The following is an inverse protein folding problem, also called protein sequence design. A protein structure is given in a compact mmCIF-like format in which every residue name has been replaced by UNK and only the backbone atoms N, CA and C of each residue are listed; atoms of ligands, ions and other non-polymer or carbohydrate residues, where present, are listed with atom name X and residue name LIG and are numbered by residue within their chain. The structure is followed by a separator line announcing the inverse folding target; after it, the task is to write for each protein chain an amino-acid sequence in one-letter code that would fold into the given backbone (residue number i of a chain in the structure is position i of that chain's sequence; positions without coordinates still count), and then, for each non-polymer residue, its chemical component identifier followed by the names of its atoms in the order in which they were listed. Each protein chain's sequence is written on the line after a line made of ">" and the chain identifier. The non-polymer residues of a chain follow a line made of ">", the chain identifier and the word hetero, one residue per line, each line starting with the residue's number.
data_IF_749418250620
#
_entry.id   IF_749418250620
#
_cell.length_a   1.000
_cell.length_b   1.000
_cell.length_c   1.000
_cell.angle_alpha   90.00
_cell.angle_beta   90.00
_cell.angle_gamma   90.00
#
_symmetry.space_group_name_H-M   'P 1'
#
loop_
_entity.id
_entity.type
_entity.pdbx_description
1 polymer ?
#
# COMPACT_ATOMS: atom_id res chain seq x y z
N UNK A 1 -23.43 -16.79 -13.38
CA UNK A 1 -23.96 -15.34 -13.11
C UNK A 1 -22.71 -14.45 -12.05
N UNK A 2 -21.32 -14.40 -12.50
CA UNK A 2 -20.85 -13.91 -11.36
C UNK A 2 -20.34 -12.25 -11.23
N UNK A 3 -21.03 -12.33 -10.40
CA UNK A 3 -21.54 -10.34 -9.58
C UNK A 3 -21.82 -10.64 -8.11
N UNK A 4 -20.98 -10.72 -7.64
CA UNK A 4 -20.64 -10.92 -5.67
C UNK A 4 -19.30 -10.73 -5.73
N UNK A 5 -18.75 -10.17 -5.95
CA UNK A 5 -17.08 -9.71 -5.69
C UNK A 5 -16.65 -8.24 -5.74
N UNK A 6 -17.76 -7.44 -6.15
CA UNK A 6 -17.53 -5.70 -6.22
C UNK A 6 -18.29 -5.22 -4.97
N UNK A 7 -18.64 -5.37 -4.05
CA UNK A 7 -19.20 -4.54 -2.75
C UNK A 7 -18.30 -4.65 -1.63
N UNK A 8 -17.69 -4.29 -1.83
CA UNK A 8 -16.78 -3.63 0.02
C UNK A 8 -17.38 -2.47 -0.02
N UNK A 9 -18.29 -1.84 0.57
CA UNK A 9 -18.69 -0.29 0.38
C UNK A 9 -17.89 0.63 1.15
N UNK A 10 -17.21 1.33 0.56
CA UNK A 10 -16.25 2.31 1.57
C UNK A 10 -17.05 3.13 1.72
N UNK A 11 -17.13 3.61 3.44
CA UNK A 11 -17.56 5.00 3.30
C UNK A 11 -16.00 5.58 3.35
N UNK A 12 -16.57 6.43 2.52
CA UNK A 12 -15.84 8.26 2.35
C UNK A 12 -16.80 8.84 2.41
N UNK A 13 -17.22 9.12 3.81
CA UNK A 13 -17.72 10.42 3.66
C UNK A 13 -16.90 11.77 4.14
N UNK A 14 -16.74 12.17 2.92
CA UNK A 14 -16.33 13.72 2.29
C UNK A 14 -15.77 14.72 3.48
N UNK A 15 -14.30 14.92 3.94
CA UNK A 15 -13.71 16.21 4.85
C UNK A 15 -14.25 17.13 3.76
N UNK A 16 -14.66 17.98 3.60
CA UNK A 16 -14.60 19.51 2.80
C UNK A 16 -13.35 20.21 2.99
N UNK A 17 -12.83 20.10 2.06
CA UNK A 17 -11.29 20.81 2.07
C UNK A 17 -11.87 22.37 1.69
N UNK A 18 -11.56 23.30 2.85
CA UNK A 18 -12.00 24.73 2.61
C UNK A 18 -11.46 25.96 2.31
N UNK A 19 -11.45 26.37 1.33
CA UNK A 19 -11.01 27.72 0.77
C UNK A 19 -9.41 28.28 1.02
N UNK A 20 -8.53 28.70 0.01
CA UNK A 20 -8.06 29.87 -0.45
C UNK A 20 -8.05 30.24 -1.61
N UNK A 21 -8.59 31.15 -1.77
CA UNK A 21 -8.09 31.69 -3.53
C UNK A 21 -7.06 32.79 -3.70
N UNK A 22 -6.98 32.96 -4.85
CA UNK A 22 -6.22 33.49 -5.92
C UNK A 22 -5.37 34.76 -5.12
N UNK A 23 -4.02 35.23 -5.80
CA UNK A 23 -3.93 36.14 -6.16
C UNK A 23 -2.87 36.48 -7.43
N UNK A 24 -3.04 36.74 -8.60
CA UNK A 24 -2.46 37.02 -9.77
C UNK A 24 -1.42 38.45 -9.94
N UNK A 25 -0.35 38.69 -9.77
CA UNK A 25 0.78 39.42 -11.03
C UNK A 25 1.75 39.00 -10.73
N UNK A 26 2.92 39.17 -11.68
CA UNK A 26 2.83 40.28 -13.04
C UNK A 26 4.45 40.88 -12.63
N UNK A 27 5.54 40.63 -13.35
CA UNK A 27 6.95 40.89 -13.37
C UNK A 27 7.75 40.80 -14.12
N UNK A 28 8.48 41.89 -15.04
CA UNK A 28 9.33 41.50 -16.18
C UNK A 28 10.37 42.01 -16.25
N UNK A 29 11.43 41.58 -16.71
CA UNK A 29 13.07 42.20 -16.20
C UNK A 29 14.22 41.39 -16.94
N UNK A 30 14.78 41.81 -18.28
CA UNK A 30 15.63 41.63 -19.13
C UNK A 30 17.18 42.45 -18.29
N UNK A 31 17.97 40.95 -18.27
CA UNK A 31 19.05 42.56 -18.01
C UNK A 31 20.06 41.23 -19.06
N UNK A 32 21.19 41.59 -20.17
CA UNK A 32 21.77 41.19 -21.05
C UNK A 32 23.52 41.57 -20.25
N UNK A 33 24.18 40.35 -19.85
CA UNK A 33 25.82 40.89 -19.89
C UNK A 33 26.43 39.69 -19.93
N UNK A 34 26.98 39.67 -21.10
CA UNK A 34 28.61 38.92 -21.67
C UNK A 34 29.43 39.04 -20.79
N UNK A 35 30.40 38.40 -20.15
CA UNK A 35 31.36 37.97 -20.03
C UNK A 35 32.02 36.64 -19.71
N UNK A 36 33.22 36.12 -20.69
CA UNK A 36 33.97 35.46 -20.79
C UNK A 36 35.20 35.14 -19.82
N UNK A 37 34.97 33.84 -19.16
CA UNK A 37 36.08 33.69 -17.46
C UNK A 37 36.20 32.41 -17.29
N UNK A 38 37.09 31.74 -17.85
CA UNK A 38 37.48 29.99 -17.66
C UNK A 38 38.01 29.74 -16.36
N UNK A 39 37.70 29.31 -15.83
CA UNK A 39 37.90 29.08 -14.16
C UNK A 39 37.05 28.05 -13.20
N UNK A 40 36.99 26.94 -13.40
CA UNK A 40 37.03 25.72 -12.29
C UNK A 40 35.61 25.57 -11.38
N UNK A 41 34.74 25.11 -12.32
CA UNK A 41 33.00 25.32 -11.49
C UNK A 41 33.18 23.53 -10.66
N UNK A 42 34.11 23.90 -9.27
CA UNK A 42 33.62 22.94 -8.15
C UNK A 42 32.94 23.85 -7.07
N UNK A 43 31.52 23.39 -7.67
CA UNK A 43 30.25 23.70 -7.02
C UNK A 43 29.39 22.49 -6.91
N UNK A 44 29.76 21.32 -6.61
CA UNK A 44 28.71 20.40 -6.52
C UNK A 44 27.44 21.18 -5.77
N UNK A 45 26.96 21.61 -5.69
CA UNK A 45 25.37 22.03 -5.47
C UNK A 45 24.85 20.29 -4.88
N UNK A 46 25.02 19.47 -4.63
CA UNK A 46 24.29 18.29 -4.36
C UNK A 46 22.95 19.06 -3.65
N UNK A 47 22.00 19.66 -3.94
CA UNK A 47 20.84 19.50 -3.64
C UNK A 47 20.41 18.47 -3.07
N UNK A 48 20.76 17.53 -1.86
CA UNK A 48 19.98 16.59 -1.18
C UNK A 48 18.55 17.19 -1.21
N UNK A 49 17.93 16.55 -2.19
CA UNK A 49 16.30 15.96 -2.00
C UNK A 49 16.02 15.43 -0.94
N UNK A 50 16.44 16.15 0.38
CA UNK A 50 15.42 15.32 0.75
C UNK A 50 14.24 14.86 1.12
N UNK A 51 13.90 13.82 0.54
CA UNK A 51 12.50 13.50 0.44
C UNK A 51 12.04 13.62 1.73
N UNK A 52 11.42 14.62 1.99
CA UNK A 52 10.44 15.08 2.73
C UNK A 52 9.58 13.62 2.85
N UNK A 53 9.44 12.41 3.63
CA UNK A 53 8.49 11.77 3.82
C UNK A 53 7.07 12.92 3.97
N UNK A 54 6.15 13.09 3.28
CA UNK A 54 5.16 13.59 3.56
C UNK A 54 4.22 12.65 4.76
N UNK A 55 4.16 12.85 6.02
CA UNK A 55 3.47 12.14 6.80
C UNK A 55 1.83 11.85 6.41
N UNK A 56 2.07 10.75 6.05
CA UNK A 56 0.34 9.54 5.71
C UNK A 56 -0.44 10.53 6.91
N UNK A 57 -1.71 10.27 6.64
CA UNK A 57 -3.39 10.48 7.44
C UNK A 57 -3.16 9.14 7.88
N UNK A 58 -3.67 9.00 8.94
CA UNK A 58 -4.42 7.57 9.81
C UNK A 58 -5.18 6.91 8.97
N UNK A 59 -5.72 7.48 8.07
CA UNK A 59 -6.78 6.64 6.89
C UNK A 59 -5.74 6.24 6.19
N UNK A 60 -4.38 6.93 5.38
CA UNK A 60 -3.96 6.23 4.85
C UNK A 60 -3.02 5.53 5.41
N UNK A 61 -2.90 5.26 6.66
CA UNK A 61 -2.01 4.25 6.75
C UNK A 61 -3.29 2.66 7.43
N UNK A 62 -4.14 3.20 7.91
CA UNK A 62 -5.06 2.22 7.64
C UNK A 62 -5.10 1.50 6.42
N UNK A 63 -5.33 1.74 5.19
CA UNK A 63 -5.55 1.59 4.00
C UNK A 63 -4.37 0.58 3.26
N UNK A 64 -3.04 1.55 3.81
CA UNK A 64 -2.06 0.51 3.41
C UNK A 64 -1.89 -0.90 4.24
N UNK A 65 -1.90 -0.71 5.35
CA UNK A 65 -2.28 -2.13 6.35
C UNK A 65 -3.18 -3.21 6.38
N UNK A 66 -4.78 -2.48 6.26
CA UNK A 66 -5.10 -2.84 4.90
C UNK A 66 -5.07 -3.88 3.71
N UNK A 67 -4.33 -2.88 2.63
CA UNK A 67 -4.29 -3.62 1.61
C UNK A 67 -3.28 -4.73 1.80
N UNK A 68 -2.38 -4.60 2.91
CA UNK A 68 -1.49 -5.90 3.01
C UNK A 68 -1.84 -7.42 3.30
N UNK A 69 -2.68 -6.83 4.27
CA UNK A 69 -3.37 -8.09 4.78
C UNK A 69 -4.18 -8.61 3.53
N UNK A 70 -5.05 -7.68 2.85
CA UNK A 70 -5.67 -8.60 1.55
C UNK A 70 -4.97 -9.01 0.70
N UNK A 71 -4.07 -8.66 0.52
CA UNK A 71 -2.83 -9.58 -0.34
C UNK A 71 -2.33 -10.61 0.03
N UNK A 72 -2.16 -10.56 1.17
CA UNK A 72 -1.49 -11.88 2.31
C UNK A 72 -2.61 -12.86 2.47
N UNK A 73 -3.97 -12.64 2.21
CA UNK A 73 -5.06 -13.32 1.91
C UNK A 73 -5.72 -13.74 0.65
N UNK A 74 -5.31 -13.36 -0.36
CA UNK A 74 -5.66 -13.57 -1.88
C UNK A 74 -4.52 -14.72 -2.02
N UNK A 75 -2.99 -14.10 -1.28
CA UNK A 75 -1.87 -15.85 -1.77
C UNK A 75 -2.66 -16.68 -0.79
N UNK A 76 -3.14 -16.66 0.26
CA UNK A 76 -3.13 -17.19 1.00
C UNK A 76 -4.34 -19.00 0.68
N UNK A 77 -5.46 -17.83 0.14
CA UNK A 77 -6.50 -18.74 -0.20
C UNK A 77 -6.63 -19.66 -1.41
N UNK A 78 -5.66 -18.41 -2.51
CA UNK A 78 -4.96 -19.62 -3.38
C UNK A 78 -4.42 -20.79 -3.53
N UNK A 79 -3.31 -20.59 -2.54
CA UNK A 79 -2.62 -22.03 -1.88
C UNK A 79 -3.39 -22.82 -1.97
N UNK A 80 -4.50 -22.29 -0.74
CA UNK A 80 -5.16 -23.58 -0.01
C UNK A 80 -6.49 -23.94 -1.01
N UNK A 81 -6.91 -23.52 -2.38
CA UNK A 81 -7.68 -23.80 -3.11
C UNK A 81 -7.55 -24.65 -4.05
N UNK A 82 -5.84 -24.52 -4.27
CA UNK A 82 -5.00 -25.29 -5.11
C UNK A 82 -4.50 -26.83 -4.68
N UNK A 83 -4.53 -26.70 -3.33
CA UNK A 83 -4.85 -27.82 -2.58
C UNK A 83 -5.51 -28.49 -2.76
N UNK A 84 -6.98 -28.30 -2.48
CA UNK A 84 -8.00 -28.84 -2.79
C UNK A 84 -8.51 -29.43 -4.46
N UNK A 85 -8.10 -28.47 -5.34
CA UNK A 85 -8.20 -28.08 -6.39
C UNK A 85 -7.19 -27.88 -7.51
N UNK A 86 -5.91 -28.91 -7.74
CA UNK A 86 -4.96 -28.74 -8.08
C UNK A 86 -5.12 -27.90 -9.72
N UNK A 87 -4.37 -26.59 -9.51
CA UNK A 87 -4.90 -25.56 -10.65
C UNK A 87 -3.42 -24.46 -10.95
N UNK A 88 -2.89 -24.90 -11.96
CA UNK A 88 -1.67 -24.38 -12.56
C UNK A 88 -2.09 -22.72 -12.39
N UNK A 89 -3.22 -22.18 -12.71
CA UNK A 89 -3.92 -21.11 -12.47
C UNK A 89 -3.62 -20.49 -11.10
N UNK A 90 -4.27 -21.03 -10.46
CA UNK A 90 -4.45 -20.90 -8.73
C UNK A 90 -2.80 -20.86 -8.20
N UNK A 91 -1.72 -21.52 -8.73
CA UNK A 91 -0.13 -21.74 -8.31
C UNK A 91 0.46 -20.46 -8.90
N UNK A 92 -0.21 -20.34 -9.72
CA UNK A 92 0.62 -19.41 -10.62
C UNK A 92 0.53 -17.82 -10.26
N UNK A 93 -1.12 -17.14 -10.16
CA UNK A 93 -1.62 -16.57 -9.43
C UNK A 93 -1.14 -15.94 -7.99
N UNK A 94 -1.14 -16.87 -6.75
CA UNK A 94 0.04 -16.83 -5.68
C UNK A 94 1.26 -16.59 -5.76
N UNK A 95 2.18 -17.91 -6.09
CA UNK A 95 3.43 -17.65 -6.06
C UNK A 95 3.99 -16.03 -7.23
N UNK A 96 3.32 -15.90 -8.18
CA UNK A 96 3.84 -14.61 -8.69
C UNK A 96 3.21 -13.24 -8.36
N UNK A 97 1.88 -13.17 -8.91
CA UNK A 97 1.23 -11.96 -8.89
C UNK A 97 0.88 -10.99 -7.05
N UNK A 98 0.16 -12.22 -6.19
CA UNK A 98 -0.05 -12.05 -4.79
C UNK A 98 1.35 -11.85 -4.13
N UNK A 99 2.43 -12.51 -4.77
CA UNK A 99 3.58 -12.51 -3.76
C UNK A 99 4.13 -11.06 -4.68
N UNK A 100 4.27 -10.76 -5.93
CA UNK A 100 4.57 -9.03 -6.21
C UNK A 100 3.35 -8.20 -5.52
N UNK A 101 2.57 -8.09 -5.41
CA UNK A 101 1.60 -7.41 -5.09
C UNK A 101 1.91 -7.14 -3.14
N UNK A 102 2.04 -8.23 -1.98
CA UNK A 102 2.37 -8.14 -0.80
C UNK A 102 3.65 -7.56 -0.63
N UNK A 103 4.88 -7.74 -1.80
CA UNK A 103 6.06 -7.49 -1.42
C UNK A 103 6.12 -6.16 -1.56
N UNK A 104 5.37 -5.41 -2.99
CA UNK A 104 4.75 -4.06 -3.06
C UNK A 104 4.44 -3.25 -2.05
N UNK A 105 3.27 -3.94 -1.29
CA UNK A 105 1.95 -3.34 -0.35
C UNK A 105 3.51 -3.03 1.28
N UNK A 106 4.12 -4.35 1.71
CA UNK A 106 4.72 -4.23 2.53
C UNK A 106 6.30 -3.51 2.20
N UNK A 107 7.10 -2.92 1.14
CA UNK A 107 7.94 -2.11 0.91
C UNK A 107 7.25 -0.62 1.87
N UNK A 108 5.60 -0.39 1.38
CA UNK A 108 5.17 1.08 1.59
C UNK A 108 4.82 0.86 3.32
N UNK A 109 4.37 -0.23 3.68
CA UNK A 109 4.17 -0.19 5.10
C UNK A 109 5.85 0.03 5.72
N UNK A 110 6.62 -0.82 5.35
CA UNK A 110 8.16 -0.80 5.90
C UNK A 110 8.84 0.78 6.38
N UNK A 111 8.60 1.73 4.95
CA UNK A 111 8.97 3.17 4.75
C UNK A 111 8.10 3.98 5.68
N UNK A 112 7.01 3.32 6.19
CA UNK A 112 6.14 4.63 6.68
C UNK A 112 6.05 4.43 8.28
N UNK A 113 6.95 2.82 8.31
CA UNK A 113 6.61 2.42 9.46
C UNK A 113 5.02 2.31 10.24
N UNK A 114 4.30 1.31 9.09
CA UNK A 114 3.09 1.18 9.91
C UNK A 114 2.59 0.17 10.42
N UNK A 115 1.87 -0.37 11.50
CA UNK A 115 1.38 -1.75 12.06
C UNK A 115 0.41 -1.98 11.31
N UNK A 116 0.31 -3.28 11.06
CA UNK A 116 -0.04 -4.14 10.19
C UNK A 116 -1.11 -5.22 11.10
N UNK A 117 -0.93 -4.73 12.61
CA UNK A 117 -1.75 -5.99 13.31
C UNK A 117 -2.99 -5.01 14.14
N UNK A 118 -2.76 -3.65 14.22
CA UNK A 118 -3.63 -3.00 15.17
C UNK A 118 -3.71 -1.61 14.09
N UNK A 119 -5.45 -1.94 13.67
CA UNK A 119 -5.87 -1.09 12.91
C UNK A 119 -6.33 0.16 13.51
N UNK A 120 -6.68 0.41 14.79
CA UNK A 120 -7.17 1.47 15.16
C UNK A 120 -6.11 2.32 16.24
N UNK A 121 -5.14 1.86 15.97
CA UNK A 121 -3.98 2.29 16.79
C UNK A 121 -2.69 1.97 16.18
N UNK A 122 -2.18 3.75 15.24
CA UNK A 122 -0.59 3.52 15.01
C UNK A 122 0.54 4.26 15.75
N UNK A 123 0.43 3.76 16.48
CA UNK A 123 1.52 4.55 18.11
C UNK A 123 2.71 3.59 18.29
N UNK A 124 2.11 2.05 17.57
CA UNK A 124 2.85 1.08 17.65
C UNK A 124 3.48 1.00 16.15
N UNK A 125 4.72 0.86 15.99
CA UNK A 125 5.98 0.76 15.07
C UNK A 125 5.72 -0.26 14.25
N UNK A 126 5.80 -0.61 12.74
CA UNK A 126 6.06 -2.31 12.31
C UNK A 126 7.08 -2.87 13.24
N UNK A 127 6.35 -4.21 12.33
CA UNK A 127 7.61 -5.23 13.13
C UNK A 127 7.53 -6.58 12.00
N UNK A 128 8.65 -6.64 11.24
CA UNK A 128 8.94 -7.73 10.80
C UNK A 128 8.40 -9.22 11.25
N UNK A 129 8.88 -9.01 12.55
CA UNK A 129 8.62 -10.69 13.02
C UNK A 129 7.49 -11.09 13.30
N UNK A 130 6.49 -9.78 14.01
CA UNK A 130 5.05 -9.95 13.37
C UNK A 130 4.38 -10.22 12.65
N UNK A 131 5.14 -9.96 11.20
CA UNK A 131 4.32 -9.60 9.69
C UNK A 131 4.82 -11.13 9.75
N UNK A 132 5.57 -11.79 9.94
CA UNK A 132 6.26 -13.66 9.79
C UNK A 132 5.83 -14.34 10.44
N UNK A 133 5.41 -14.06 12.13
CA UNK A 133 4.66 -14.80 12.85
C UNK A 133 3.13 -15.35 12.45
N UNK A 134 2.56 -14.80 11.24
CA UNK A 134 0.86 -15.10 10.87
C UNK A 134 1.10 -16.35 10.08
N UNK A 135 0.66 -17.43 10.64
CA UNK A 135 0.75 -18.47 9.98
C UNK A 135 -0.29 -18.41 8.50
N UNK A 136 0.11 -19.29 7.36
CA UNK A 136 -1.10 -19.56 6.37
C UNK A 136 -2.38 -19.39 7.21
N UNK A 137 -3.39 -18.79 6.08
CA UNK A 137 -4.81 -18.44 6.87
C UNK A 137 -4.89 -18.06 8.12
N UNK A 138 -4.22 -17.46 8.94
CA UNK A 138 -4.02 -16.54 10.46
C UNK A 138 -3.76 -15.11 10.08
N UNK A 139 -4.82 -14.50 10.52
CA UNK A 139 -4.54 -12.66 10.53
C UNK A 139 -4.98 -12.30 11.68
N UNK A 140 -4.50 -11.35 11.86
CA UNK A 140 -4.59 -10.12 12.93
C UNK A 140 -5.72 -9.35 12.78
N UNK A 141 -6.36 -8.74 11.62
CA UNK A 141 -7.72 -8.54 11.41
C UNK A 141 -8.92 -9.33 11.82
N UNK A 142 -9.76 -9.25 12.70
CA UNK A 142 -10.74 -10.40 12.54
C UNK A 142 -11.95 -10.21 11.10
N UNK A 143 -12.26 -9.02 10.81
CA UNK A 143 -12.70 -8.91 9.31
C UNK A 143 -11.96 -9.84 8.04
N UNK A 144 -10.45 -10.01 8.39
CA UNK A 144 -10.06 -10.48 7.31
C UNK A 144 -9.86 -11.88 7.50
N UNK A 145 -9.72 -12.54 9.04
CA UNK A 145 -9.82 -13.44 9.25
C UNK A 145 -11.60 -14.23 8.83
N UNK A 146 -12.22 -13.93 8.94
CA UNK A 146 -13.39 -13.92 8.74
C UNK A 146 -13.97 -14.23 7.13
N UNK A 147 -13.38 -13.15 6.17
CA UNK A 147 -13.03 -13.29 4.92
C UNK A 147 -12.72 -14.12 4.44
N UNK A 148 -11.15 -14.65 4.99
CA UNK A 148 -10.75 -15.93 4.50
C UNK A 148 -11.32 -17.58 4.83
N UNK A 149 -11.86 -17.58 5.86
CA UNK A 149 -13.01 -18.77 6.49
C UNK A 149 -13.83 -18.82 5.68
N UNK A 150 -14.87 -17.43 4.95
CA UNK A 150 -15.72 -17.68 4.44
C UNK A 150 -15.34 -17.98 2.91
N UNK A 151 -14.52 -17.38 2.38
CA UNK A 151 -14.16 -17.68 1.27
C UNK A 151 -13.28 -19.45 0.68
N UNK A 152 -12.75 -19.80 1.85
CA UNK A 152 -12.56 -20.97 1.84
C UNK A 152 -13.51 -21.81 1.91
N UNK A 153 -14.40 -21.68 3.02
CA UNK A 153 -15.68 -22.78 3.51
C UNK A 153 -16.58 -22.75 2.14
N UNK A 154 -16.26 -21.61 0.94
CA UNK A 154 -17.43 -21.83 -0.16
C UNK A 154 -16.59 -22.13 -1.23
N UNK A 155 -14.96 -22.24 -1.16
CA UNK A 155 -14.15 -22.62 -2.23
C UNK A 155 -14.34 -24.16 -2.37
N UNK A 156 -14.01 -24.77 -1.28
CA UNK A 156 -13.93 -26.41 -1.05
C UNK A 156 -15.13 -26.85 -1.19
N UNK A 157 -16.15 -26.34 -1.34
CA UNK A 157 -17.61 -26.86 -1.52
C UNK A 157 -17.84 -26.53 -3.16
N UNK A 158 -17.61 -25.28 -4.04
CA UNK A 158 -17.93 -24.96 -5.17
C UNK A 158 -17.17 -26.03 -6.53
N UNK A 159 -17.32 -27.44 -6.76
CA UNK A 159 -17.22 -28.82 -7.41
C UNK A 159 -17.85 -29.04 -7.84
#
# INVERSE_FOLDING_TARGET
>A
MLTQAQNIRWHMQGVADSGLSSSSSGGNGNQYGNMIGNGTASSSSQSSVAASTSRLSEEQKYALAFMWNEEKLAKDIYLALNDVWPSQTFYNIATRGETQHEAAVEALVQRYDINITNLADYEESYSEAELRAFAPGKYAIPKIQDLFDALYAKGVRSA
#
